data_IF_701873290424
#
_entry.id   IF_701873290424
#
_cell.length_a   1.000
_cell.length_b   1.000
_cell.length_c   1.000
_cell.angle_alpha   90.00
_cell.angle_beta   90.00
_cell.angle_gamma   90.00
#
_symmetry.space_group_name_H-M   'P 1'
#
loop_
_entity.id
_entity.type
_entity.pdbx_description
1 polymer ?
#
# COMPACT_ATOMS: atom_id res chain seq x y z
N UNK A 1 24.63 -11.46 8.29
CA UNK A 1 22.95 -11.47 8.19
C UNK A 1 23.26 -11.14 6.51
N UNK A 2 22.65 -11.87 5.24
CA UNK A 2 22.51 -11.31 4.12
C UNK A 2 21.38 -10.13 4.13
N UNK A 3 21.49 -9.23 3.50
CA UNK A 3 20.37 -7.97 3.19
C UNK A 3 19.67 -8.71 2.72
N UNK A 4 18.21 -8.88 2.35
CA UNK A 4 17.33 -9.51 1.04
C UNK A 4 17.46 -8.22 0.01
N UNK A 5 18.04 -9.10 -1.03
CA UNK A 5 17.94 -7.80 -2.00
C UNK A 5 16.60 -7.01 -2.19
N UNK A 6 16.81 -5.57 -2.39
CA UNK A 6 15.84 -4.59 -2.67
C UNK A 6 14.99 -3.94 -1.54
N UNK A 7 16.03 -3.77 -0.64
CA UNK A 7 15.13 -3.06 0.47
C UNK A 7 15.33 -1.71 0.37
N UNK A 8 16.07 -1.29 -0.53
CA UNK A 8 16.61 0.18 -1.34
C UNK A 8 15.21 0.63 -2.07
N UNK A 9 14.90 -0.52 -2.98
CA UNK A 9 13.75 -0.27 -3.72
C UNK A 9 12.53 -0.17 -3.28
N UNK A 10 12.02 -0.66 -2.34
CA UNK A 10 10.45 -0.65 -1.54
C UNK A 10 10.89 0.44 -0.58
N UNK A 11 11.79 0.61 0.11
CA UNK A 11 12.07 1.83 1.00
C UNK A 11 11.58 3.17 -0.05
N UNK A 12 12.32 3.16 -1.25
CA UNK A 12 11.38 4.11 -2.06
C UNK A 12 9.91 4.09 -2.96
N UNK A 13 9.76 3.35 -2.95
CA UNK A 13 8.34 2.79 -3.33
C UNK A 13 7.28 2.98 -2.17
N UNK A 14 7.55 2.83 -0.88
CA UNK A 14 7.01 3.04 0.45
C UNK A 14 6.61 4.10 0.60
N UNK A 15 8.24 4.98 0.23
CA UNK A 15 7.82 6.72 0.07
C UNK A 15 7.75 7.87 -0.49
N UNK A 16 7.29 7.07 -1.76
CA UNK A 16 6.60 7.87 -3.02
C UNK A 16 4.78 7.79 -2.32
N UNK A 17 4.55 6.04 -2.14
CA UNK A 17 3.14 5.83 -1.75
C UNK A 17 2.81 6.92 -0.72
N UNK A 18 3.72 6.92 0.70
CA UNK A 18 3.55 7.58 1.60
C UNK A 18 3.73 9.33 0.84
N UNK A 19 4.57 10.30 0.14
CA UNK A 19 3.89 11.13 -0.80
C UNK A 19 3.11 11.12 -1.03
N UNK A 20 2.30 10.17 -2.14
CA UNK A 20 1.04 10.63 -2.63
C UNK A 20 -0.32 10.26 -1.53
N UNK A 21 0.10 9.41 -0.58
CA UNK A 21 -1.15 9.29 0.46
C UNK A 21 -1.04 10.52 0.96
N UNK A 22 -0.26 11.33 1.75
CA UNK A 22 0.03 13.01 2.24
C UNK A 22 -0.39 13.55 1.22
N UNK A 23 -0.47 13.60 0.18
CA UNK A 23 -1.31 14.75 -0.98
C UNK A 23 -2.91 14.62 -1.15
N UNK A 24 -3.01 13.45 -1.32
CA UNK A 24 -4.32 12.98 -1.29
C UNK A 24 -5.15 13.36 -0.45
N UNK A 25 -4.43 12.88 1.28
CA UNK A 25 -4.91 13.38 2.79
C UNK A 25 -5.16 14.75 2.82
N UNK A 26 -4.10 15.60 2.23
CA UNK A 26 -4.11 16.98 2.47
C UNK A 26 -5.47 17.93 1.35
N UNK A 27 -5.43 17.56 -0.06
CA UNK A 27 -5.99 17.89 -0.63
C UNK A 27 -7.93 17.49 -0.08
N UNK A 28 -8.39 16.08 0.28
CA UNK A 28 -9.10 15.47 0.82
C UNK A 28 -9.64 16.62 2.34
N UNK A 29 -8.78 16.79 2.85
CA UNK A 29 -8.98 17.90 4.29
C UNK A 29 -9.41 19.08 3.82
N UNK A 30 -8.22 19.71 3.18
CA UNK A 30 -8.68 21.37 1.73
C UNK A 30 -10.21 21.45 1.89
N UNK A 31 -10.60 20.09 1.07
CA UNK A 31 -11.75 19.82 0.02
C UNK A 31 -12.65 20.07 1.16
N UNK A 32 -13.01 19.04 2.28
CA UNK A 32 -13.85 19.50 3.54
C UNK A 32 -13.74 20.41 4.53
N UNK A 33 -12.92 21.29 4.76
CA UNK A 33 -12.65 22.41 5.16
C UNK A 33 -13.27 23.55 4.32
N UNK A 34 -12.72 23.66 3.34
CA UNK A 34 -13.93 24.80 1.87
C UNK A 34 -14.77 24.77 2.19
N UNK A 35 -15.46 23.19 1.51
CA UNK A 35 -16.85 22.87 1.15
C UNK A 35 -17.70 22.30 2.05
N UNK A 36 -17.30 22.58 3.39
CA UNK A 36 -18.34 21.83 4.50
C UNK A 36 -19.43 23.05 4.44
N UNK A 37 -19.40 23.96 4.17
CA UNK A 37 -20.40 25.17 4.33
C UNK A 37 -21.11 25.52 3.22
N UNK A 38 -20.85 24.72 1.87
CA UNK A 38 -21.33 24.49 0.58
C UNK A 38 -22.09 23.63 -0.30
N UNK A 39 -21.29 22.59 0.60
CA UNK A 39 -21.69 21.28 -0.03
C UNK A 39 -23.02 21.15 0.45
N UNK A 40 -24.44 21.06 -0.22
CA UNK A 40 -25.96 20.96 -0.05
C UNK A 40 -26.31 19.56 -0.28
N UNK A 41 -25.37 18.82 -0.56
CA UNK A 41 -25.51 17.47 -0.80
C UNK A 41 -25.35 16.21 -0.03
N UNK A 42 -25.82 16.47 1.36
CA UNK A 42 -24.87 15.19 2.46
C UNK A 42 -24.44 14.07 1.60
N UNK A 43 -24.83 13.48 0.51
CA UNK A 43 -24.21 12.23 -0.46
C UNK A 43 -23.03 12.67 -0.85
N UNK A 44 -22.46 14.12 -1.34
CA UNK A 44 -20.82 14.36 -1.68
C UNK A 44 -19.89 13.95 -0.19
N UNK A 45 -20.63 14.92 0.53
CA UNK A 45 -20.13 15.18 1.65
C UNK A 45 -19.54 13.96 2.39
N UNK A 46 -20.37 12.87 2.25
CA UNK A 46 -20.02 11.57 2.94
C UNK A 46 -19.59 10.68 2.02
N UNK A 47 -19.31 10.93 0.63
CA UNK A 47 -17.89 10.63 -0.21
C UNK A 47 -16.62 11.29 -0.02
N UNK A 48 -16.61 12.39 -0.21
CA UNK A 48 -15.23 12.64 0.27
C UNK A 48 -14.73 12.44 1.67
N UNK A 49 -15.70 12.39 2.35
CA UNK A 49 -15.32 12.09 4.20
C UNK A 49 -15.09 10.28 4.05
N UNK A 50 -15.40 9.29 3.15
CA UNK A 50 -15.21 8.26 3.09
C UNK A 50 -13.78 8.24 2.56
N UNK A 51 -13.33 8.60 0.95
CA UNK A 51 -12.39 8.97 0.66
C UNK A 51 -11.03 9.46 1.32
N UNK A 52 -11.37 10.35 2.77
CA UNK A 52 -10.48 10.83 3.78
C UNK A 52 -10.65 10.10 4.58
N UNK A 53 -11.41 9.10 4.97
CA UNK A 53 -10.28 7.77 6.19
C UNK A 53 -10.00 6.96 5.41
N UNK A 54 -10.21 6.93 4.22
CA UNK A 54 -9.62 5.79 3.41
C UNK A 54 -7.91 5.93 3.14
N UNK A 55 -7.78 7.84 3.08
CA UNK A 55 -6.32 7.68 2.48
C UNK A 55 -5.39 7.81 3.76
N UNK A 56 -6.62 8.61 5.05
CA UNK A 56 -5.46 8.67 6.20
C UNK A 56 -5.42 6.88 6.77
N UNK A 57 -6.16 6.16 6.69
CA UNK A 57 -5.83 4.75 6.62
C UNK A 57 -4.49 4.20 6.07
N UNK A 58 -4.44 4.17 4.63
CA UNK A 58 -3.32 4.33 3.60
C UNK A 58 -2.03 4.80 4.09
N UNK A 59 -2.17 6.17 4.59
CA UNK A 59 -1.18 7.22 5.29
C UNK A 59 -0.27 6.53 6.62
N UNK A 60 -1.21 6.17 7.74
CA UNK A 60 -0.85 4.97 8.45
C UNK A 60 -0.47 3.64 8.57
N UNK A 61 -1.09 2.82 7.54
CA UNK A 61 -0.66 1.61 6.91
C UNK A 61 1.43 2.01 6.27
N UNK A 62 1.04 3.04 5.47
CA UNK A 62 2.31 3.25 4.96
C UNK A 62 3.25 3.55 5.54
N UNK A 63 3.12 4.66 6.83
CA UNK A 63 4.27 5.05 7.85
C UNK A 63 4.57 3.42 8.75
N UNK A 64 3.78 2.70 9.32
CA UNK A 64 3.80 1.54 9.96
C UNK A 64 4.56 0.19 8.91
N UNK A 65 4.66 0.22 7.65
CA UNK A 65 5.60 -0.68 6.88
C UNK A 65 6.97 0.17 6.84
N UNK A 66 7.08 0.98 6.58
CA UNK A 66 8.04 1.87 6.66
C UNK A 66 9.23 1.59 7.52
N UNK A 67 8.51 2.25 8.81
CA UNK A 67 9.24 1.65 10.23
C UNK A 67 9.44 0.20 10.64
N UNK A 68 8.87 -0.64 10.24
CA UNK A 68 8.68 -1.89 9.90
C UNK A 68 9.60 -2.54 9.19
N UNK A 69 10.20 -1.65 7.90
CA UNK A 69 11.88 -2.03 7.31
C UNK A 69 12.46 -1.47 7.78
N UNK A 70 12.20 -0.51 8.23
CA UNK A 70 13.91 0.37 8.73
C UNK A 70 14.34 -0.55 10.16
N UNK A 71 12.91 -1.30 11.39
CA UNK A 71 13.48 -2.11 12.35
C UNK A 71 13.66 -3.69 11.40
N UNK A 72 13.52 -3.92 10.73
CA UNK A 72 13.73 -5.22 9.50
C UNK A 72 12.69 -6.33 10.05
N UNK A 73 11.40 -5.22 10.75
CA UNK A 73 10.41 -6.22 10.68
C UNK A 73 9.07 -6.78 9.92
N UNK A 74 9.55 -7.83 8.98
CA UNK A 74 8.49 -7.93 7.87
C UNK A 74 7.20 -8.26 7.86
N UNK A 75 6.87 -8.83 9.50
CA UNK A 75 5.19 -9.17 9.81
C UNK A 75 4.65 -7.64 9.50
N UNK A 76 5.46 -6.19 9.39
CA UNK A 76 4.30 -5.04 9.84
C UNK A 76 3.72 -4.90 8.27
N UNK A 77 4.70 -5.02 7.01
CA UNK A 77 4.47 -4.84 5.79
C UNK A 77 3.18 -5.85 5.57
N UNK A 78 2.71 -6.99 5.99
CA UNK A 78 1.45 -7.87 5.88
C UNK A 78 0.10 -7.18 5.62
N UNK A 79 -0.17 -6.22 6.83
CA UNK A 79 -1.22 -5.20 6.93
C UNK A 79 -1.73 -4.46 6.06
N UNK A 80 -0.52 -3.44 5.71
CA UNK A 80 -0.14 -3.21 4.29
C UNK A 80 -0.52 -3.50 2.86
N UNK A 81 -0.07 -4.60 2.49
CA UNK A 81 0.07 -5.66 1.36
C UNK A 81 -1.72 -5.60 1.39
N UNK A 82 -2.18 -6.20 2.40
CA UNK A 82 -3.90 -6.74 2.20
C UNK A 82 -4.31 -5.35 1.85
N UNK A 83 -3.88 -4.01 2.55
CA UNK A 83 -4.80 -3.01 2.59
C UNK A 83 -4.21 -2.86 0.65
N UNK A 84 -3.24 -2.65 0.49
CA UNK A 84 -3.12 -2.39 -0.81
C UNK A 84 -3.72 -3.18 -2.77
N UNK A 85 -3.96 -4.58 -1.79
CA UNK A 85 -4.62 -4.71 -2.44
C UNK A 85 -6.12 -4.24 -2.64
N UNK A 86 -6.65 -3.76 -1.72
CA UNK A 86 -7.70 -3.37 -1.22
C UNK A 86 -8.32 -2.32 -2.44
N UNK A 87 -6.94 -1.22 -2.21
CA UNK A 87 -7.03 -0.09 -2.67
C UNK A 87 -6.83 -0.09 -4.25
N UNK A 88 -6.10 -1.05 -4.73
CA UNK A 88 -5.97 -1.26 -6.25
C UNK A 88 -7.81 -1.55 -6.69
N UNK A 89 -8.45 -2.30 -6.14
CA UNK A 89 -9.48 -2.89 -6.40
C UNK A 89 -10.29 -1.78 -6.68
N UNK A 90 -10.35 -0.89 -5.73
CA UNK A 90 -11.20 0.35 -5.33
C UNK A 90 -10.63 1.50 -6.56
N UNK A 91 -9.39 1.62 -7.24
CA UNK A 91 -8.67 2.50 -7.92
C UNK A 91 -9.33 2.31 -9.07
N UNK A 92 -9.09 0.86 -9.60
CA UNK A 92 -9.49 0.20 -11.09
C UNK A 92 -11.30 0.31 -11.11
N UNK A 93 -11.91 0.38 -9.80
CA UNK A 93 -13.54 0.29 -9.95
C UNK A 93 -13.70 1.91 -10.13
N UNK A 94 -12.80 2.85 -9.39
CA UNK A 94 -12.92 4.12 -9.42
C UNK A 94 -12.79 4.80 -10.88
N UNK A 95 -11.80 4.01 -11.25
CA UNK A 95 -11.61 4.12 -13.18
C UNK A 95 -12.79 4.22 -14.15
N UNK A 96 -12.89 2.91 -14.02
CA UNK A 96 -14.10 2.31 -14.39
C UNK A 96 -15.13 3.19 -14.35
N UNK A 97 -15.44 3.86 -13.47
CA UNK A 97 -16.85 4.81 -12.95
C UNK A 97 -16.80 5.51 -13.74
N UNK A 98 -15.25 6.57 -13.52
CA UNK A 98 -14.77 7.86 -14.25
C UNK A 98 -15.54 7.69 -15.62
N UNK A 99 -14.53 6.64 -16.19
CA UNK A 99 -15.21 6.56 -17.68
C UNK A 99 -16.25 6.35 -18.09
N UNK A 100 -16.76 5.64 -17.42
CA UNK A 100 -18.45 5.56 -17.37
C UNK A 100 -19.34 7.19 -17.25
N UNK A 101 -18.65 7.85 -16.25
CA UNK A 101 -19.30 9.08 -16.14
C UNK A 101 -18.77 10.65 -17.36
N UNK A 102 -17.88 10.00 -17.96
CA UNK A 102 -17.71 11.06 -18.76
C UNK A 102 -16.61 12.29 -18.22
N UNK A 103 -16.18 11.81 -16.83
CA UNK A 103 -15.74 12.85 -16.19
C UNK A 103 -14.27 13.33 -16.55
N UNK A 104 -14.02 14.27 -15.40
CA UNK A 104 -12.79 15.20 -16.24
C UNK A 104 -11.18 14.40 -16.22
N UNK A 105 -10.81 14.71 -17.75
CA UNK A 105 -9.57 13.88 -17.54
C UNK A 105 -8.38 13.64 -16.59
N UNK A 106 -8.21 14.84 -15.67
CA UNK A 106 -7.60 14.75 -14.44
C UNK A 106 -7.55 13.69 -13.17
N UNK A 107 -8.86 13.69 -12.67
CA UNK A 107 -9.09 12.30 -12.44
C UNK A 107 -8.71 10.93 -12.91
N UNK A 108 -8.76 10.83 -14.29
CA UNK A 108 -8.27 9.37 -15.01
C UNK A 108 -7.28 9.45 -15.00
N UNK A 109 -6.27 10.11 -15.58
CA UNK A 109 -4.69 10.14 -15.09
C UNK A 109 -3.95 10.25 -13.89
N UNK A 110 -4.67 10.62 -12.63
CA UNK A 110 -4.29 10.22 -11.24
C UNK A 110 -4.96 9.10 -10.99
N UNK A 111 -5.96 8.62 -11.32
CA UNK A 111 -6.42 7.11 -10.98
C UNK A 111 -5.69 6.11 -11.60
N UNK A 112 -5.03 6.24 -12.53
CA UNK A 112 -4.31 5.33 -13.48
C UNK A 112 -2.53 5.12 -13.31
N UNK A 113 -1.99 6.99 -12.73
CA UNK A 113 -0.74 6.44 -12.28
C UNK A 113 -0.55 5.81 -10.71
N UNK A 114 -1.81 6.30 -9.77
CA UNK A 114 -1.88 5.66 -9.10
C UNK A 114 -2.10 4.23 -9.29
N UNK A 115 -2.75 3.45 -9.63
CA UNK A 115 -3.32 2.19 -10.13
C UNK A 115 -1.92 1.24 -10.42
N UNK A 116 -0.92 2.07 -11.04
CA UNK A 116 0.36 1.52 -11.66
C UNK A 116 0.76 1.48 -10.56
N UNK A 117 1.09 2.20 -9.91
CA UNK A 117 2.44 2.80 -8.62
C UNK A 117 1.89 1.62 -7.83
N UNK A 118 0.93 1.44 -7.43
CA UNK A 118 -0.14 0.23 -6.44
C UNK A 118 0.67 -1.14 -7.05
N UNK A 119 0.57 -1.23 -8.51
CA UNK A 119 0.60 -2.80 -8.91
C UNK A 119 2.03 -3.26 -8.89
N UNK A 120 2.64 -2.30 -9.23
CA UNK A 120 4.50 -2.57 -8.97
C UNK A 120 4.58 -3.16 -7.89
N UNK A 121 4.05 -1.88 -6.91
CA UNK A 121 4.52 -2.02 -5.53
C UNK A 121 3.81 -3.57 -4.91
N UNK A 122 3.07 -4.05 -5.08
CA UNK A 122 2.57 -5.20 -4.51
C UNK A 122 3.14 -6.45 -5.74
N UNK A 123 3.80 -6.38 -6.72
CA UNK A 123 4.55 -7.01 -7.20
C UNK A 123 5.94 -7.50 -6.22
N UNK A 124 6.71 -5.77 -5.75
CA UNK A 124 7.86 -6.26 -5.56
C UNK A 124 7.86 -6.78 -3.64
N UNK A 125 6.61 -6.20 -3.01
CA UNK A 125 6.45 -6.84 -2.08
C UNK A 125 5.59 -8.25 -1.89
N UNK A 126 5.30 -9.12 -3.20
CA UNK A 126 5.17 -9.96 -3.12
C UNK A 126 6.80 -11.11 -3.08
N UNK A 127 7.21 -10.66 -4.34
CA UNK A 127 8.48 -11.47 -4.07
C UNK A 127 9.44 -11.47 -2.65
N UNK A 128 9.40 -10.43 -2.05
CA UNK A 128 9.82 -10.07 -0.61
C UNK A 128 9.13 -11.10 0.36
N UNK A 129 7.83 -10.88 0.18
CA UNK A 129 7.25 -12.01 1.21
C UNK A 129 7.56 -13.78 0.73
N UNK A 130 7.35 -14.24 -0.48
CA UNK A 130 7.97 -15.19 -0.88
C UNK A 130 9.48 -15.58 -0.98
N UNK A 131 10.67 -14.80 -1.45
CA UNK A 131 11.85 -14.93 -0.58
C UNK A 131 12.24 -14.99 0.60
N UNK A 132 11.22 -14.60 1.87
CA UNK A 132 11.43 -15.20 3.12
C UNK A 132 11.16 -16.14 3.51
N UNK A 133 9.33 -16.26 3.17
CA UNK A 133 8.85 -17.54 3.32
C UNK A 133 9.85 -18.95 2.86
N UNK A 134 10.28 -19.03 1.73
CA UNK A 134 10.92 -19.55 1.12
C UNK A 134 12.47 -20.01 1.84
N UNK A 135 12.85 -19.05 2.59
CA UNK A 135 14.17 -18.66 3.07
C UNK A 135 13.82 -19.42 4.99
N UNK A 136 12.56 -19.31 5.38
CA UNK A 136 12.18 -19.73 6.45
C UNK A 136 12.04 -21.39 6.75
N UNK A 137 11.45 -21.81 5.26
CA UNK A 137 11.39 -23.26 4.40
C UNK A 137 13.05 -23.97 4.78
N UNK A 138 13.75 -23.39 3.99
CA UNK A 138 15.20 -23.90 3.65
C UNK A 138 15.38 -23.83 5.14
N UNK A 139 15.80 -23.10 6.46
CA UNK A 139 16.67 -22.72 7.15
C UNK A 139 16.12 -23.77 8.12
N UNK A 140 14.52 -23.99 8.40
CA UNK A 140 14.08 -24.95 8.80
C UNK A 140 14.50 -26.49 8.32
N UNK A 141 14.49 -27.27 7.17
CA UNK A 141 15.03 -28.25 6.68
C UNK A 141 16.84 -28.59 6.99
N UNK A 142 17.43 -27.20 7.21
CA UNK A 142 18.95 -27.29 7.31
C UNK A 142 19.04 -27.84 8.84
N UNK A 143 18.05 -27.21 9.74
CA UNK A 143 18.01 -27.86 11.57
C UNK A 143 17.38 -29.13 11.57
N UNK A 144 16.81 -29.80 10.33
CA UNK A 144 16.12 -31.10 10.58
C UNK A 144 17.21 -31.63 10.54
N UNK A 145 18.20 -31.99 9.32
CA UNK A 145 19.17 -32.50 8.64
C UNK A 145 20.72 -32.65 9.57
N UNK A 146 20.43 -31.57 10.33
CA UNK A 146 21.83 -31.36 11.35
C UNK A 146 21.25 -32.33 12.35
N UNK A 147 20.42 -32.23 12.95
CA UNK A 147 19.51 -33.35 14.08
C UNK A 147 20.30 -34.91 13.94
N UNK A 148 19.58 -35.13 12.76
CA UNK A 148 20.23 -36.75 12.29
C UNK A 148 21.17 -37.09 12.54
N UNK A 149 22.39 -36.27 12.36
CA UNK A 149 24.26 -36.56 12.20
C UNK A 149 24.68 -36.35 13.64
N UNK A 150 23.88 -35.71 14.98
CA UNK A 150 24.36 -36.05 16.26
C UNK A 150 24.23 -37.40 17.00
N UNK A 151 23.18 -38.15 16.48
CA UNK A 151 22.70 -39.58 16.94
C UNK A 151 23.54 -40.71 16.69
N UNK A 152 24.63 -40.50 16.39
CA UNK A 152 25.59 -41.89 16.45
C UNK A 152 27.05 -41.90 17.13
#
# INVERSE_FOLDING_TARGET
MKNPPNKCLISTLLTFQLMLSAIYAAELATNLNRDGSHISKESVRTMITFAFVTSAIWFGLTAVSLCGLVINRIYLLIPHLIYTIFLIIFTFGSLAVLIISQAPVWPHILASITGVLLSISIIEHFKIVISIHNYSKNGSRDECMMRVIGEK
#
